data_IF_460281918023
#
_entry.id   IF_460281918023
#
_cell.length_a   1.000
_cell.length_b   1.000
_cell.length_c   1.000
_cell.angle_alpha   90.00
_cell.angle_beta   90.00
_cell.angle_gamma   90.00
#
_symmetry.space_group_name_H-M   'P 1'
#
loop_
_entity.id
_entity.type
_entity.pdbx_description
1 polymer ?
#
# COMPACT_ATOMS: atom_id res chain seq x y z
N UNK A 1 -10.77 -3.68 22.29
CA UNK A 1 -9.01 -3.34 22.40
C UNK A 1 -8.59 -3.36 21.00
N UNK A 2 -8.13 -2.89 20.56
CA UNK A 2 -7.01 -2.03 19.73
C UNK A 2 -5.98 -1.72 19.35
N UNK A 3 -4.91 -1.51 18.46
CA UNK A 3 -3.39 -1.86 18.54
C UNK A 3 -3.62 -0.70 16.76
N UNK A 4 -3.18 0.66 17.20
CA UNK A 4 -2.77 1.66 15.68
C UNK A 4 -1.06 1.34 15.42
N UNK A 5 -0.98 1.53 14.25
CA UNK A 5 0.54 1.92 13.52
C UNK A 5 0.25 2.31 12.66
N UNK A 6 0.97 3.25 12.33
CA UNK A 6 1.68 3.96 11.54
C UNK A 6 2.95 4.35 10.60
N UNK A 7 3.13 4.42 9.08
CA UNK A 7 4.10 4.66 8.37
C UNK A 7 4.41 5.28 7.95
N UNK A 8 5.37 6.58 7.97
CA UNK A 8 5.86 7.72 6.99
C UNK A 8 7.17 7.53 6.25
N UNK A 9 6.99 7.47 4.97
CA UNK A 9 8.38 7.68 4.24
C UNK A 9 8.31 8.85 3.55
N UNK A 10 10.08 9.24 3.43
CA UNK A 10 10.28 10.71 2.38
C UNK A 10 10.32 9.94 1.03
N UNK A 11 9.46 9.17 0.02
CA UNK A 11 9.69 9.10 -1.22
C UNK A 11 9.06 10.06 -1.70
N UNK A 12 8.58 9.46 -3.09
CA UNK A 12 7.82 10.69 -4.06
C UNK A 12 6.51 10.57 -3.63
N UNK A 13 6.15 9.82 -2.71
CA UNK A 13 4.33 9.72 -2.38
C UNK A 13 3.65 9.01 -3.65
N UNK A 14 2.37 8.99 -3.38
CA UNK A 14 1.36 8.45 -4.14
C UNK A 14 0.33 9.27 -4.66
N UNK A 15 0.35 9.33 -6.00
CA UNK A 15 -0.59 10.09 -7.02
C UNK A 15 -2.06 9.75 -5.99
N UNK A 16 -2.72 10.98 -5.95
CA UNK A 16 -4.04 10.95 -5.26
C UNK A 16 -4.96 10.14 -5.84
N UNK A 17 -5.06 9.97 -7.50
CA UNK A 17 -5.61 9.25 -8.28
C UNK A 17 -5.79 7.62 -7.73
N UNK A 18 -4.55 7.11 -7.40
CA UNK A 18 -3.32 5.76 -7.32
C UNK A 18 -4.05 5.46 -5.90
N UNK A 19 -4.88 6.10 -4.54
CA UNK A 19 -4.79 5.94 -3.50
C UNK A 19 -5.86 4.48 -3.34
N UNK A 20 -6.70 4.65 -4.27
CA UNK A 20 -8.03 3.67 -3.62
C UNK A 20 -7.70 2.48 -4.79
N UNK A 21 -6.57 2.37 -5.57
CA UNK A 21 -6.15 1.18 -6.43
C UNK A 21 -4.60 0.50 -5.69
N UNK A 22 -4.09 1.40 -4.89
CA UNK A 22 -2.51 0.48 -4.32
C UNK A 22 -3.14 -0.52 -3.49
N UNK A 23 -3.74 -0.93 -2.93
CA UNK A 23 -4.37 -2.24 -2.18
C UNK A 23 -4.64 -3.27 -3.11
N UNK A 24 -4.89 -3.00 -4.12
CA UNK A 24 -5.20 -4.25 -5.55
C UNK A 24 -4.19 -4.84 -6.18
N UNK A 25 -4.07 -6.26 -5.31
CA UNK A 25 -3.28 -6.90 -6.10
C UNK A 25 -2.72 -6.55 -7.64
N UNK A 26 -1.27 -7.00 -7.67
CA UNK A 26 -0.82 -6.51 -8.80
C UNK A 26 -0.95 -5.20 -9.59
N UNK A 27 -1.38 -4.09 -9.01
CA UNK A 27 -1.21 -2.47 -9.29
C UNK A 27 0.44 -1.70 -8.90
N UNK A 28 0.76 -1.52 -9.97
CA UNK A 28 2.30 -1.02 -10.19
C UNK A 28 1.70 0.79 -10.15
N UNK A 29 2.36 1.85 -8.86
CA UNK A 29 2.08 2.85 -8.83
C UNK A 29 3.05 3.10 -10.40
N UNK A 30 2.56 4.54 -10.75
CA UNK A 30 2.92 5.35 -11.68
C UNK A 30 4.36 5.99 -11.81
N UNK A 31 4.87 5.65 -10.55
CA UNK A 31 5.60 6.02 -10.66
C UNK A 31 7.03 5.08 -10.56
N UNK A 32 8.03 5.36 -11.43
CA UNK A 32 9.56 4.87 -11.96
C UNK A 32 10.19 4.21 -10.79
N UNK A 33 10.22 3.01 -10.76
CA UNK A 33 11.09 2.42 -9.79
C UNK A 33 12.47 3.69 -9.83
N UNK A 34 13.21 3.72 -9.03
CA UNK A 34 14.09 4.90 -8.76
C UNK A 34 15.41 4.15 -8.94
N UNK A 35 15.82 2.36 -8.38
CA UNK A 35 16.84 1.73 -8.52
C UNK A 35 16.46 0.31 -9.87
N UNK A 36 15.42 0.61 -10.80
CA UNK A 36 15.18 -0.74 -11.53
C UNK A 36 14.25 -1.78 -11.08
N UNK A 37 14.25 -2.02 -9.61
CA UNK A 37 13.78 -2.64 -8.67
C UNK A 37 12.26 -3.15 -9.62
N UNK A 38 12.03 -4.42 -9.88
CA UNK A 38 10.86 -5.44 -10.14
C UNK A 38 10.05 -5.35 -8.99
N UNK A 39 8.62 -4.28 -8.63
CA UNK A 39 7.82 -4.74 -7.47
C UNK A 39 7.15 -5.57 -8.59
N UNK A 40 5.88 -6.19 -7.38
CA UNK A 40 5.23 -7.44 -8.24
C UNK A 40 4.06 -6.80 -7.98
N UNK A 41 3.68 -5.42 -7.07
CA UNK A 41 2.40 -5.27 -6.64
C UNK A 41 1.39 -5.52 -5.59
N UNK A 42 2.26 -6.76 -4.68
CA UNK A 42 1.88 -7.50 -3.94
C UNK A 42 1.58 -7.18 -2.48
N UNK A 43 2.67 -6.21 -2.16
CA UNK A 43 3.10 -5.62 -1.13
C UNK A 43 1.90 -4.89 0.20
N UNK A 44 1.01 -4.56 -0.49
CA UNK A 44 -0.33 -3.40 -0.02
C UNK A 44 -1.46 -4.43 -0.11
N UNK A 45 -1.98 -5.05 -1.09
CA UNK A 45 -2.39 -6.30 -1.49
C UNK A 45 -3.09 -7.39 0.03
N UNK A 46 -1.32 -7.61 0.53
CA UNK A 46 -1.48 -8.63 1.59
C UNK A 46 -1.87 -8.06 2.44
N UNK A 47 -0.91 -6.70 3.14
CA UNK A 47 -1.46 -5.75 3.62
C UNK A 47 -3.26 -5.78 4.43
N UNK A 48 -3.68 -5.13 2.84
CA UNK A 48 -5.01 -5.05 2.55
C UNK A 48 -5.46 -6.73 3.51
N UNK A 49 -5.54 -7.65 3.24
CA UNK A 49 -5.87 -9.16 3.41
C UNK A 49 -5.65 -8.89 4.75
N UNK A 50 -4.22 -8.70 5.81
CA UNK A 50 -4.02 -9.37 7.19
C UNK A 50 -4.84 -8.12 8.06
N UNK A 51 -5.16 -7.16 7.26
CA UNK A 51 -6.32 -6.26 8.56
C UNK A 51 -7.51 -6.66 8.14
N UNK A 52 -8.40 -7.45 6.55
CA UNK A 52 -9.45 -7.98 6.99
C UNK A 52 -10.21 -9.01 7.90
N UNK A 53 -9.03 -9.63 7.74
CA UNK A 53 -9.01 -11.07 8.68
C UNK A 53 -8.76 -10.80 9.79
N UNK A 54 -7.98 -9.67 10.41
CA UNK A 54 -8.29 -9.09 12.10
C UNK A 54 -9.46 -8.00 12.26
N UNK A 55 -10.30 -8.05 11.24
CA UNK A 55 -11.45 -7.14 11.49
C UNK A 55 -10.94 -5.12 11.72
N UNK A 56 -9.83 -5.29 11.40
CA UNK A 56 -9.01 -3.67 11.46
C UNK A 56 -9.63 -2.86 10.26
N UNK A 57 -9.36 -1.53 10.62
CA UNK A 57 -9.37 -0.28 9.48
C UNK A 57 -8.18 -0.06 9.06
N UNK A 58 -8.49 0.47 8.02
CA UNK A 58 -7.43 1.37 6.95
C UNK A 58 -7.99 2.60 7.32
N UNK A 59 -6.70 3.53 7.60
CA UNK A 59 -7.05 5.24 7.44
C UNK A 59 -5.99 5.84 6.80
N UNK A 60 -6.14 6.70 6.31
CA UNK A 60 -5.45 7.19 4.62
C UNK A 60 -5.94 7.48 3.51
#
# INVERSE_FOLDING_TARGET
MYVETSVADQGMGIRPDDLHQIFRPFVKGQNIPTSGERATGLGLAIVSKIFDEHHGERYG
#
